data_IF_858199729825
#
_entry.id   IF_858199729825
#
_cell.length_a   1.000
_cell.length_b   1.000
_cell.length_c   1.000
_cell.angle_alpha   90.00
_cell.angle_beta   90.00
_cell.angle_gamma   90.00
#
_symmetry.space_group_name_H-M   'P 1'
#
loop_
_entity.id
_entity.type
_entity.pdbx_description
1 polymer ?
#
# COMPACT_ATOMS: atom_id res chain seq x y z
N UNK A 1 8.24 -5.68 -42.06
CA UNK A 1 8.23 -5.66 -40.52
C UNK A 1 9.05 -4.41 -40.24
N UNK A 2 8.40 -3.50 -39.25
CA UNK A 2 9.18 -1.94 -39.09
C UNK A 2 10.30 -2.57 -37.99
N UNK A 3 10.99 -1.64 -37.90
CA UNK A 3 12.30 -1.54 -37.14
C UNK A 3 12.24 -1.23 -36.10
N UNK A 4 11.99 -2.47 -34.88
CA UNK A 4 12.23 -2.10 -33.50
C UNK A 4 12.93 -1.03 -33.12
N UNK A 5 12.43 -0.15 -32.50
CA UNK A 5 13.22 1.04 -31.71
C UNK A 5 12.77 1.22 -30.18
N UNK A 6 14.08 1.59 -29.18
CA UNK A 6 14.02 1.65 -28.10
C UNK A 6 13.57 2.72 -27.70
N UNK A 7 12.42 2.80 -26.96
CA UNK A 7 12.51 4.38 -26.27
C UNK A 7 12.13 4.22 -24.93
N UNK A 8 13.46 4.70 -24.22
CA UNK A 8 13.76 4.89 -22.92
C UNK A 8 12.12 5.71 -21.96
N UNK A 9 11.51 5.19 -21.40
CA UNK A 9 10.77 5.91 -19.97
C UNK A 9 11.29 5.98 -18.94
N UNK A 10 11.31 7.39 -18.30
CA UNK A 10 12.12 7.52 -16.90
C UNK A 10 13.29 7.59 -17.21
N UNK A 11 14.57 7.29 -16.24
CA UNK A 11 14.00 7.16 -14.89
C UNK A 11 12.90 8.26 -13.77
N UNK A 12 13.38 9.88 -14.36
CA UNK A 12 12.31 10.97 -14.42
C UNK A 12 11.82 11.30 -15.32
N UNK A 13 10.05 11.06 -14.59
CA UNK A 13 9.29 10.97 -15.83
C UNK A 13 8.07 12.15 -15.10
N UNK A 14 7.36 12.92 -15.92
CA UNK A 14 6.60 13.79 -14.97
C UNK A 14 5.14 12.88 -14.26
N UNK A 15 4.65 11.27 -15.00
CA UNK A 15 3.47 10.94 -14.54
C UNK A 15 4.24 9.94 -13.25
N UNK A 16 5.54 9.79 -13.38
CA UNK A 16 6.02 9.28 -12.16
C UNK A 16 6.33 9.59 -10.84
N UNK A 17 6.20 9.44 -9.82
CA UNK A 17 6.03 10.21 -8.35
C UNK A 17 7.35 9.51 -8.02
N UNK A 18 8.18 8.45 -8.60
CA UNK A 18 9.60 8.08 -7.80
C UNK A 18 10.50 7.39 -9.27
N UNK A 19 11.61 7.58 -8.86
CA UNK A 19 11.99 6.79 -10.47
C UNK A 19 11.89 5.66 -10.74
N UNK A 20 11.68 5.28 -12.10
CA UNK A 20 11.54 3.92 -12.40
C UNK A 20 11.64 4.15 -13.95
N UNK A 21 12.46 3.50 -14.26
CA UNK A 21 13.46 3.35 -15.66
C UNK A 21 12.61 1.74 -16.35
N UNK A 22 11.76 2.27 -17.77
CA UNK A 22 11.90 1.06 -18.61
C UNK A 22 12.07 1.54 -20.22
N UNK A 23 12.78 0.63 -20.62
CA UNK A 23 13.26 0.71 -22.45
C UNK A 23 12.26 -0.52 -22.61
N UNK A 24 11.41 0.41 -23.72
CA UNK A 24 10.22 0.39 -24.13
C UNK A 24 10.72 -0.14 -25.64
N UNK A 25 10.25 -1.36 -25.95
CA UNK A 25 11.01 -1.82 -27.23
C UNK A 25 9.59 -1.41 -27.81
N UNK A 26 9.38 -0.89 -29.41
CA UNK A 26 8.23 -0.30 -29.79
C UNK A 26 8.63 -0.65 -31.55
N UNK A 27 7.09 -1.35 -32.12
CA UNK A 27 7.47 -1.32 -33.46
C UNK A 27 6.04 -0.55 -33.80
N UNK A 28 6.07 0.27 -34.54
CA UNK A 28 4.71 1.21 -35.13
C UNK A 28 4.00 1.36 -34.15
N UNK A 29 4.45 2.32 -33.25
CA UNK A 29 3.98 2.78 -32.26
C UNK A 29 3.15 1.69 -30.64
N UNK A 30 2.87 0.50 -31.28
CA UNK A 30 3.19 -0.26 -30.31
C UNK A 30 4.32 -1.09 -29.20
N UNK A 31 3.85 -1.15 -27.94
CA UNK A 31 5.25 -1.52 -27.49
C UNK A 31 4.89 -3.14 -27.43
N UNK A 32 6.11 -3.71 -27.69
CA UNK A 32 6.57 -5.06 -27.78
C UNK A 32 6.65 -5.98 -26.58
N UNK A 33 7.46 -4.74 -25.75
CA UNK A 33 8.63 -5.58 -24.75
C UNK A 33 9.19 -4.29 -23.84
N UNK A 34 8.48 -4.48 -22.41
CA UNK A 34 8.84 -3.47 -21.26
C UNK A 34 9.72 -4.26 -20.55
N UNK A 35 10.91 -3.75 -20.54
CA UNK A 35 12.22 -3.82 -19.86
C UNK A 35 12.55 -3.15 -18.64
N UNK A 36 12.10 -3.53 -17.28
CA UNK A 36 12.48 -2.74 -16.09
C UNK A 36 13.68 -2.28 -15.40
N UNK A 37 14.15 -1.03 -15.20
CA UNK A 37 15.24 -1.41 -14.83
C UNK A 37 14.83 -0.77 -12.81
N UNK A 38 15.52 -1.68 -12.41
CA UNK A 38 15.76 -0.57 -10.68
C UNK A 38 16.52 -0.75 -10.26
N UNK A 39 16.86 -0.15 -8.88
CA UNK A 39 18.26 0.07 -8.22
C UNK A 39 18.73 1.78 -7.94
N UNK A 40 17.67 2.74 -8.87
CA UNK A 40 18.10 3.60 -8.85
C UNK A 40 18.00 4.45 -7.30
N UNK A 41 17.30 4.00 -6.41
CA UNK A 41 16.87 4.56 -4.80
C UNK A 41 16.83 3.60 -3.75
N UNK A 42 17.88 2.42 -4.54
CA UNK A 42 18.77 1.21 -2.85
C UNK A 42 19.25 1.81 -1.96
N UNK A 43 18.78 1.51 -1.08
CA UNK A 43 19.60 2.46 0.14
C UNK A 43 20.17 1.45 1.13
N UNK A 44 19.71 -0.45 1.18
CA UNK A 44 20.62 -0.97 1.48
C UNK A 44 19.65 -1.39 2.92
N UNK A 45 18.50 -0.92 3.26
CA UNK A 45 17.51 -1.10 4.52
C UNK A 45 17.65 -2.33 5.10
N UNK A 46 17.94 -3.19 4.27
CA UNK A 46 17.57 -4.92 4.47
C UNK A 46 18.70 -5.87 5.07
N UNK A 47 19.97 -4.71 4.94
CA UNK A 47 21.65 -5.04 5.22
C UNK A 47 21.26 -4.34 7.00
N UNK A 48 21.16 -2.87 7.04
CA UNK A 48 20.60 -2.28 7.85
C UNK A 48 20.51 -2.83 9.37
N UNK A 49 19.52 -3.87 9.35
CA UNK A 49 18.79 -4.51 10.26
C UNK A 49 19.63 -5.24 11.30
N UNK A 50 20.75 -5.93 10.22
CA UNK A 50 21.65 -6.57 11.21
C UNK A 50 22.77 -5.79 12.12
N UNK A 51 22.74 -4.33 11.97
CA UNK A 51 23.59 -3.64 12.61
C UNK A 51 22.72 -2.93 13.69
N UNK A 52 21.16 -2.66 13.73
CA UNK A 52 20.30 -1.88 14.83
C UNK A 52 19.77 -2.97 15.49
N UNK A 53 19.64 -2.38 16.56
CA UNK A 53 18.82 -3.37 17.39
C UNK A 53 17.48 -3.16 16.94
N UNK A 54 16.55 -4.21 17.25
CA UNK A 54 15.43 -4.54 16.70
C UNK A 54 14.29 -3.76 17.21
N UNK A 55 14.08 -3.00 18.35
CA UNK A 55 13.40 -1.66 18.84
C UNK A 55 13.98 -0.57 18.04
N UNK A 56 14.95 -0.43 17.70
CA UNK A 56 15.25 1.00 16.98
C UNK A 56 15.07 0.80 15.57
N UNK A 57 15.29 -0.71 15.05
CA UNK A 57 14.76 -0.61 13.02
C UNK A 57 13.50 -0.20 12.78
N UNK A 58 12.48 -0.49 13.78
CA UNK A 58 11.47 -0.06 13.39
C UNK A 58 11.15 1.42 12.72
N UNK A 59 12.10 2.21 13.12
CA UNK A 59 11.96 3.78 13.07
C UNK A 59 12.60 4.14 11.44
N UNK A 60 13.70 2.97 11.28
CA UNK A 60 13.85 2.46 9.52
C UNK A 60 13.11 1.91 8.94
N UNK A 61 11.86 1.11 9.18
CA UNK A 61 11.22 0.46 8.88
C UNK A 61 10.18 1.18 8.17
N UNK A 62 9.65 2.05 9.27
CA UNK A 62 8.58 2.87 8.38
C UNK A 62 9.69 4.04 7.24
N UNK A 63 10.55 4.41 7.74
CA UNK A 63 11.39 5.00 6.41
C UNK A 63 11.23 4.40 5.14
N UNK A 64 11.15 3.35 5.11
CA UNK A 64 11.08 2.43 3.83
C UNK A 64 10.39 3.22 2.70
N UNK A 65 9.00 3.51 3.08
CA UNK A 65 8.39 4.37 1.93
C UNK A 65 7.48 6.06 2.98
N UNK A 66 7.30 6.52 2.24
CA UNK A 66 6.62 8.08 3.10
C UNK A 66 5.13 7.81 2.88
N UNK A 67 4.47 6.88 2.19
CA UNK A 67 3.07 6.87 1.52
C UNK A 67 2.57 5.45 2.55
N UNK A 68 2.93 4.42 2.53
CA UNK A 68 2.97 3.03 2.89
C UNK A 68 3.78 3.11 4.58
N UNK A 69 4.21 4.49 5.08
CA UNK A 69 4.62 3.76 6.40
C UNK A 69 4.06 3.33 7.36
N UNK A 70 2.58 3.37 7.45
CA UNK A 70 2.35 2.66 8.75
C UNK A 70 2.30 1.20 8.57
N UNK A 71 2.47 0.78 7.28
CA UNK A 71 2.38 -0.48 7.13
C UNK A 71 3.55 -1.04 7.22
N UNK A 72 4.87 -0.37 7.05
CA UNK A 72 5.81 -1.19 7.18
C UNK A 72 6.52 -1.29 8.21
N UNK A 73 6.09 -0.53 9.46
CA UNK A 73 6.19 -0.34 10.55
C UNK A 73 5.58 -1.39 11.48
N UNK A 74 4.12 -1.58 11.24
CA UNK A 74 3.15 -2.97 11.66
C UNK A 74 4.09 -4.14 10.90
N UNK A 75 4.27 -4.23 9.38
CA UNK A 75 4.93 -5.46 9.14
C UNK A 75 6.27 -6.01 9.97
N UNK A 76 6.41 -5.01 9.85
CA UNK A 76 7.69 -5.18 10.87
C UNK A 76 7.82 -5.75 12.27
N UNK A 77 7.19 -4.68 12.81
CA UNK A 77 6.55 -5.05 14.40
C UNK A 77 6.27 -6.35 14.29
N UNK A 78 4.97 -6.56 13.87
CA UNK A 78 4.32 -8.12 13.73
C UNK A 78 5.15 -8.94 13.73
N UNK A 79 5.96 -9.31 12.71
CA UNK A 79 7.44 -10.26 12.69
C UNK A 79 8.30 -10.49 13.84
N UNK A 80 8.55 -9.51 14.27
CA UNK A 80 9.08 -9.24 15.66
C UNK A 80 8.80 -9.59 16.81
N UNK A 81 7.54 -9.55 16.72
CA UNK A 81 6.49 -10.27 17.89
C UNK A 81 5.93 -11.54 17.54
N UNK A 82 5.98 -12.16 16.55
CA UNK A 82 6.08 -13.48 15.97
C UNK A 82 7.08 -14.23 16.71
N UNK A 83 8.25 -13.71 15.82
CA UNK A 83 9.65 -13.97 16.18
C UNK A 83 9.79 -14.77 17.38
N UNK A 84 9.64 -13.40 18.93
CA UNK A 84 9.69 -13.65 20.01
C UNK A 84 8.77 -14.04 20.89
N UNK A 85 7.46 -14.44 20.44
CA UNK A 85 6.08 -14.98 20.95
C UNK A 85 5.69 -13.93 21.72
N UNK A 86 5.83 -13.10 21.51
CA UNK A 86 4.97 -11.64 22.47
C UNK A 86 3.58 -11.79 21.89
N UNK A 87 2.75 -11.58 22.91
CA UNK A 87 1.20 -11.34 22.90
C UNK A 87 1.13 -9.85 22.80
N UNK A 88 0.34 -8.97 21.93
CA UNK A 88 0.20 -7.94 22.10
C UNK A 88 -1.31 -7.31 22.29
N UNK A 89 -1.63 -6.72 22.93
CA UNK A 89 -2.79 -6.63 23.98
C UNK A 89 -3.69 -5.96 22.90
N UNK A 90 -5.22 -6.88 23.32
CA UNK A 90 -6.24 -6.58 22.01
C UNK A 90 -6.56 -5.42 21.62
N UNK A 91 -7.00 -4.29 22.49
CA UNK A 91 -6.59 -2.78 21.94
C UNK A 91 -5.46 -2.29 21.47
N UNK A 92 -4.38 -2.20 21.72
CA UNK A 92 -3.42 -1.95 20.56
C UNK A 92 -3.36 -2.87 19.26
N UNK A 93 -3.99 -3.58 19.09
CA UNK A 93 -4.51 -4.34 17.63
C UNK A 93 -5.48 -3.62 16.86
N UNK A 94 -6.32 -3.49 17.75
CA UNK A 94 -7.50 -2.67 16.88
C UNK A 94 -7.15 -0.98 16.83
N UNK A 95 -6.40 -0.63 17.81
CA UNK A 95 -5.68 0.98 17.17
C UNK A 95 -4.99 0.90 16.04
N UNK A 96 -3.88 -0.17 16.04
CA UNK A 96 -2.85 -0.44 14.85
C UNK A 96 -3.85 -0.87 13.40
N UNK A 97 -4.95 -1.42 13.65
CA UNK A 97 -5.94 -0.95 12.46
C UNK A 97 -6.71 -0.25 11.69
N UNK A 98 -7.05 0.75 13.01
CA UNK A 98 -7.71 2.26 12.46
C UNK A 98 -6.53 2.51 11.73
N UNK A 99 -5.25 2.82 12.40
CA UNK A 99 -4.24 3.96 11.69
C UNK A 99 -3.71 3.08 10.30
N UNK A 100 -3.92 1.77 10.37
CA UNK A 100 -3.30 1.05 9.00
C UNK A 100 -4.77 1.54 7.94
N UNK A 101 -5.87 1.66 8.62
CA UNK A 101 -6.99 1.94 7.24
C UNK A 101 -6.83 3.18 6.85
N UNK A 102 -6.36 4.20 8.45
CA UNK A 102 -6.70 5.83 8.00
C UNK A 102 -5.57 5.69 6.69
N UNK A 103 -4.04 4.92 6.82
CA UNK A 103 -2.52 5.21 6.15
C UNK A 103 -3.53 4.50 4.42
N UNK A 104 -4.13 3.80 4.34
CA UNK A 104 -4.83 3.29 2.97
C UNK A 104 -5.95 4.53 2.48
N UNK A 105 -6.41 4.59 3.43
CA UNK A 105 -7.60 6.06 2.86
C UNK A 105 -6.41 6.94 1.93
N UNK A 106 -5.56 7.63 3.16
CA UNK A 106 -4.33 8.69 2.76
C UNK A 106 -3.95 7.93 1.38
N UNK A 107 -3.56 7.19 1.11
CA UNK A 107 -2.63 6.63 0.06
C UNK A 107 -3.28 6.49 -1.08
N UNK A 108 -4.79 5.82 -1.11
CA UNK A 108 -5.89 6.00 -1.99
C UNK A 108 -6.38 7.07 -2.87
N UNK A 109 -6.11 8.40 -2.06
CA UNK A 109 -6.86 9.90 -2.29
C UNK A 109 -5.80 10.41 -2.96
N UNK A 110 -4.46 10.34 -2.32
CA UNK A 110 -3.23 10.34 -3.27
C UNK A 110 -3.39 10.37 -4.87
N UNK A 111 -3.25 9.31 -4.63
CA UNK A 111 -3.22 7.89 -5.88
C UNK A 111 -4.06 9.01 -6.74
N UNK A 112 -5.57 8.74 -6.58
CA UNK A 112 -6.81 9.56 -7.28
C UNK A 112 -6.59 10.83 -7.79
N UNK A 113 -6.12 11.24 -6.67
CA UNK A 113 -5.24 13.14 -7.10
C UNK A 113 -4.28 12.61 -8.35
N UNK A 114 -3.03 12.19 -8.37
CA UNK A 114 -2.40 12.03 -9.26
C UNK A 114 -3.09 11.13 -10.40
N UNK A 115 -3.93 10.47 -10.44
CA UNK A 115 -4.66 9.81 -11.74
C UNK A 115 -5.48 11.03 -12.28
N UNK A 116 -6.41 12.04 -11.65
CA UNK A 116 -6.89 13.00 -12.17
C UNK A 116 -5.95 13.96 -12.95
N UNK A 117 -4.57 14.34 -12.11
CA UNK A 117 -3.68 15.42 -12.70
C UNK A 117 -2.99 14.74 -13.90
N UNK A 118 -2.94 13.21 -14.16
CA UNK A 118 -3.04 12.90 -15.01
C UNK A 118 -3.55 12.81 -16.57
N UNK A 119 -4.98 13.35 -16.10
CA UNK A 119 -6.28 13.46 -17.54
C UNK A 119 -6.07 15.07 -17.29
N UNK A 120 -5.19 15.41 -16.13
CA UNK A 120 -5.32 17.11 -16.93
C UNK A 120 -6.70 17.77 -15.74
N UNK A 121 -7.02 17.00 -15.30
CA UNK A 121 -8.36 17.58 -14.09
C UNK A 121 -7.72 18.13 -12.83
N UNK A 122 -6.60 19.27 -12.70
CA UNK A 122 -6.51 19.92 -12.15
C UNK A 122 -7.18 20.43 -10.74
N UNK A 123 -8.14 20.84 -10.93
CA UNK A 123 -8.99 21.44 -9.97
C UNK A 123 -9.60 20.27 -8.82
N UNK A 124 -9.69 18.65 -9.92
CA UNK A 124 -9.91 17.34 -9.02
C UNK A 124 -8.90 17.07 -8.48
N UNK A 125 -7.67 17.36 -8.66
CA UNK A 125 -6.25 16.88 -8.26
C UNK A 125 -6.18 17.73 -6.61
N UNK A 126 -6.69 18.99 -6.83
CA UNK A 126 -6.42 19.86 -5.91
C UNK A 126 -7.87 19.69 -4.83
N UNK A 127 -8.81 19.11 -5.16
CA UNK A 127 -9.52 18.32 -4.25
C UNK A 127 -9.14 17.50 -3.70
N UNK A 128 -8.55 16.07 -4.04
CA UNK A 128 -8.25 15.25 -3.42
C UNK A 128 -7.19 15.71 -3.04
N UNK A 129 -6.52 16.31 -2.90
CA UNK A 129 -5.16 16.86 -1.89
C UNK A 129 -5.60 17.56 -0.79
N UNK A 130 -6.75 19.10 -0.46
CA UNK A 130 -7.67 18.61 0.25
C UNK A 130 -8.06 17.83 1.02
N UNK A 131 -8.63 16.91 0.61
CA UNK A 131 -9.32 16.01 1.20
C UNK A 131 -8.31 14.95 1.96
N UNK A 132 -7.13 14.62 1.72
CA UNK A 132 -6.32 14.05 2.26
C UNK A 132 -5.50 14.94 3.17
N UNK A 133 -5.61 16.53 2.84
CA UNK A 133 -5.35 16.73 4.46
C UNK A 133 -5.76 16.54 5.83
N UNK A 134 -7.06 16.65 5.59
CA UNK A 134 -7.85 16.29 6.53
C UNK A 134 -7.90 14.70 7.57
N UNK A 135 -7.16 13.68 6.99
CA UNK A 135 -6.88 12.66 7.20
C UNK A 135 -5.17 12.93 7.36
N UNK A 136 -4.17 13.72 7.09
CA UNK A 136 -3.00 13.65 7.66
C UNK A 136 -3.12 14.66 9.14
N UNK A 137 -4.73 15.30 9.29
CA UNK A 137 -4.82 16.11 10.78
C UNK A 137 -5.11 15.13 11.82
N UNK A 138 -5.85 13.87 11.20
CA UNK A 138 -5.82 12.87 12.36
C UNK A 138 -4.52 12.38 12.63
N UNK A 139 -3.87 11.89 11.68
CA UNK A 139 -2.58 11.29 11.91
C UNK A 139 -1.91 12.23 13.07
N UNK A 140 -1.53 13.69 12.75
CA UNK A 140 -1.19 14.61 13.51
C UNK A 140 -1.15 14.50 15.37
N UNK A 141 -2.89 14.66 15.44
CA UNK A 141 -3.64 14.75 16.45
C UNK A 141 -3.01 13.30 17.03
N UNK A 142 -3.40 12.34 16.55
CA UNK A 142 -3.01 11.06 17.13
C UNK A 142 -1.92 10.50 17.59
N UNK A 143 -0.76 10.85 16.48
CA UNK A 143 0.28 10.18 16.17
C UNK A 143 1.68 11.08 16.83
N UNK A 144 1.51 12.74 16.18
CA UNK A 144 2.17 13.34 16.48
C UNK A 144 2.98 13.83 14.82
N UNK A 145 2.88 12.97 14.03
CA UNK A 145 3.34 12.72 12.81
C UNK A 145 2.27 13.22 11.46
N UNK A 146 3.23 13.42 11.00
CA UNK A 146 1.82 13.27 9.41
C UNK A 146 2.23 12.32 7.91
N UNK A 147 3.01 12.11 7.99
CA UNK A 147 3.97 10.89 6.64
C UNK A 147 4.53 9.80 7.44
N UNK A 148 5.67 10.29 8.19
CA UNK A 148 5.89 9.62 9.22
C UNK A 148 5.13 9.12 10.96
N UNK A 149 4.98 8.29 11.52
CA UNK A 149 3.66 8.13 12.22
C UNK A 149 4.60 7.83 13.56
N UNK A 150 5.91 7.22 13.73
CA UNK A 150 6.41 6.37 15.06
C UNK A 150 5.26 6.23 16.21
N UNK A 151 4.51 5.65 15.73
CA UNK A 151 3.15 5.35 16.92
C UNK A 151 3.40 3.20 17.65
N UNK A 152 3.65 2.99 16.06
CA UNK A 152 4.21 1.52 16.44
C UNK A 152 5.16 1.51 17.00
N UNK A 153 5.50 0.21 18.40
CA UNK A 153 5.95 -0.15 18.81
C UNK A 153 6.40 -2.10 18.94
N UNK A 154 7.21 -2.90 18.81
CA UNK A 154 7.23 -4.16 19.33
C UNK A 154 6.50 -4.55 20.84
N UNK A 155 5.16 -4.86 20.37
CA UNK A 155 4.39 -5.70 22.03
C UNK A 155 3.46 -4.62 21.98
N UNK A 156 2.88 -3.50 20.84
CA UNK A 156 1.70 -2.38 20.94
C UNK A 156 1.89 -1.26 20.15
N UNK A 157 1.47 -0.10 20.92
CA UNK A 157 1.71 1.39 20.29
C UNK A 157 2.18 2.06 21.29
N UNK A 158 2.83 2.96 21.16
CA UNK A 158 3.00 4.33 21.73
C UNK A 158 2.31 4.88 22.30
N UNK A 159 0.85 5.48 21.76
CA UNK A 159 0.03 6.59 22.37
C UNK A 159 -1.08 5.53 21.89
N UNK A 160 -2.29 5.94 23.04
CA UNK A 160 -3.64 5.56 23.04
C UNK A 160 -4.44 7.09 21.92
N UNK A 161 -5.43 5.93 21.72
CA UNK A 161 -7.05 7.14 21.41
C UNK A 161 -7.82 7.61 22.25
N UNK A 162 -8.16 8.68 22.80
CA UNK A 162 -8.84 8.87 23.86
C UNK A 162 -10.46 8.84 22.87
N UNK A 163 -11.16 9.41 23.78
CA UNK A 163 -12.83 9.14 23.14
C UNK A 163 -13.07 10.32 22.25
N UNK A 164 -12.83 10.94 23.09
CA UNK A 164 -12.81 12.63 21.92
C UNK A 164 -12.21 12.76 21.14
N UNK A 165 -10.71 11.78 20.58
CA UNK A 165 -10.09 11.80 19.38
C UNK A 165 -11.08 10.83 18.74
N UNK A 166 -11.63 9.44 19.15
CA UNK A 166 -12.05 8.91 18.47
C UNK A 166 -13.69 9.52 17.90
N UNK A 167 -14.43 10.37 18.28
CA UNK A 167 -15.31 10.92 17.81
C UNK A 167 -15.13 11.69 17.03
N UNK A 168 -13.78 12.36 16.77
CA UNK A 168 -13.38 13.46 16.14
C UNK A 168 -13.35 12.59 14.53
N UNK A 169 -12.42 11.33 14.93
CA UNK A 169 -12.18 10.57 13.81
C UNK A 169 -13.46 10.30 12.91
N UNK A 170 -14.47 9.82 13.43
CA UNK A 170 -16.02 9.36 13.31
C UNK A 170 -16.26 10.29 12.55
N UNK A 171 -16.49 11.97 13.01
CA UNK A 171 -16.75 12.98 12.61
C UNK A 171 -16.43 13.68 11.18
N UNK A 172 -14.76 13.13 11.33
CA UNK A 172 -14.00 13.71 10.30
C UNK A 172 -13.96 12.91 8.83
N UNK A 173 -14.47 11.44 8.84
CA UNK A 173 -14.13 10.64 8.17
C UNK A 173 -15.95 10.77 7.45
N UNK A 174 -16.81 10.57 8.22
CA UNK A 174 -18.11 10.98 7.38
C UNK A 174 -18.26 11.87 7.22
N UNK A 175 -17.39 12.89 6.85
CA UNK A 175 -17.48 14.36 5.73
C UNK A 175 -16.62 13.81 4.43
N UNK A 176 -15.52 13.24 4.74
CA UNK A 176 -14.54 12.67 3.89
C UNK A 176 -14.97 11.81 2.97
N UNK A 177 -16.03 10.81 3.70
CA UNK A 177 -17.20 10.09 2.55
C UNK A 177 -17.70 10.02 1.84
N UNK A 178 -18.91 11.50 2.27
CA UNK A 178 -19.35 11.98 1.44
C UNK A 178 -18.92 12.93 0.17
N UNK A 179 -17.60 13.79 0.65
CA UNK A 179 -16.81 14.77 -0.23
C UNK A 179 -16.07 13.73 -1.25
N UNK A 180 -15.67 12.18 -0.78
CA UNK A 180 -14.95 11.44 -1.65
C UNK A 180 -16.00 10.70 -2.69
N UNK A 181 -17.26 10.43 -2.09
CA UNK A 181 -18.03 9.66 -3.20
C UNK A 181 -18.15 10.72 -4.59
N UNK A 182 -18.50 11.88 -4.37
CA UNK A 182 -18.63 13.13 -5.25
C UNK A 182 -17.29 12.50 -6.13
N UNK A 183 -16.06 13.40 -5.89
CA UNK A 183 -14.90 12.75 -6.58
C UNK A 183 -14.42 11.61 -7.17
N UNK A 184 -15.19 10.22 -6.51
CA UNK A 184 -15.39 9.68 -7.16
C UNK A 184 -16.07 9.19 -8.35
N UNK A 185 -17.07 9.89 -8.15
CA UNK A 185 -18.19 9.69 -9.26
C UNK A 185 -18.38 10.72 -10.37
N UNK A 186 -17.85 11.93 -9.85
CA UNK A 186 -17.00 12.75 -11.12
C UNK A 186 -15.84 12.12 -11.85
N UNK A 187 -15.16 11.09 -11.66
CA UNK A 187 -13.72 10.61 -12.02
C UNK A 187 -14.08 9.42 -12.53
N UNK A 188 -14.91 8.43 -12.06
CA UNK A 188 -15.41 7.25 -12.89
C UNK A 188 -16.65 7.34 -13.69
N UNK A 189 -17.36 8.47 -13.67
CA UNK A 189 -18.06 8.67 -15.13
C UNK A 189 -17.96 9.48 -15.73
N UNK A 190 -16.52 10.07 -16.20
CA UNK A 190 -16.54 10.62 -16.79
C UNK A 190 -15.69 10.09 -18.60
N UNK A 191 -16.51 10.71 -19.50
CA UNK A 191 -15.96 9.92 -21.06
C UNK A 191 -14.42 10.35 -21.23
N UNK A 192 -13.78 10.97 -20.40
CA UNK A 192 -12.43 11.00 -21.15
C UNK A 192 -11.77 9.54 -20.60
N UNK A 193 -11.89 9.58 -19.10
CA UNK A 193 -11.27 8.52 -18.31
C UNK A 193 -11.46 7.54 -18.96
N UNK A 194 -13.21 6.88 -19.16
CA UNK A 194 -13.62 6.08 -19.62
C UNK A 194 -12.87 5.13 -21.27
N UNK A 195 -12.73 6.12 -21.87
CA UNK A 195 -11.98 6.38 -23.09
C UNK A 195 -10.63 5.67 -22.87
N UNK A 196 -9.97 6.51 -21.97
CA UNK A 196 -8.38 5.90 -21.73
C UNK A 196 -7.96 4.83 -20.73
N UNK A 197 -9.16 4.61 -20.85
CA UNK A 197 -8.95 3.00 -18.94
C UNK A 197 -9.80 1.47 -19.63
N UNK A 198 -10.96 2.12 -19.90
CA UNK A 198 -11.63 0.70 -20.46
C UNK A 198 -11.09 -0.41 -21.44
N UNK A 199 -10.43 -1.24 -21.44
CA UNK A 199 -9.69 -2.08 -22.00
C UNK A 199 -8.57 -1.71 -22.24
N UNK A 200 -7.95 -1.42 -21.70
CA UNK A 200 -6.73 -0.63 -22.37
C UNK A 200 -5.77 -1.33 -20.52
N UNK A 201 -4.58 -1.91 -21.31
CA UNK A 201 -3.67 -2.80 -20.48
C UNK A 201 -4.17 -3.69 -19.45
N UNK A 202 -5.25 -4.66 -20.53
CA UNK A 202 -5.76 -5.76 -19.84
C UNK A 202 -4.98 -7.27 -19.28
N UNK A 203 -5.19 -7.26 -18.10
CA UNK A 203 -4.58 -8.85 -17.30
C UNK A 203 -5.74 -9.74 -16.85
N UNK A 204 -5.98 -11.01 -17.61
CA UNK A 204 -6.84 -11.64 -17.59
C UNK A 204 -6.73 -12.45 -15.77
N UNK A 205 -7.82 -12.51 -15.50
CA UNK A 205 -7.66 -13.84 -14.39
C UNK A 205 -6.34 -15.06 -14.06
N UNK A 206 -6.60 -15.69 -15.24
CA UNK A 206 -5.66 -16.93 -15.11
C UNK A 206 -4.07 -16.15 -15.25
N UNK A 207 -3.40 -15.10 -15.91
CA UNK A 207 -2.81 -14.44 -15.76
C UNK A 207 -2.09 -13.66 -14.24
N UNK A 208 -2.37 -13.04 -13.86
CA UNK A 208 -3.10 -12.40 -12.56
C UNK A 208 -2.24 -13.84 -11.55
N UNK A 209 -3.10 -15.06 -11.66
CA UNK A 209 -2.75 -16.14 -10.68
C UNK A 209 -1.81 -16.35 -11.30
N UNK A 210 -0.87 -17.01 -12.16
CA UNK A 210 0.03 -17.57 -13.07
C UNK A 210 0.91 -16.84 -12.28
N UNK A 211 1.38 -15.61 -12.25
CA UNK A 211 2.35 -14.19 -12.05
C UNK A 211 1.82 -13.77 -10.70
N UNK A 212 1.22 -14.20 -10.08
CA UNK A 212 1.40 -14.15 -8.56
C UNK A 212 0.50 -12.79 -8.11
N UNK A 213 -0.21 -12.25 -8.80
CA UNK A 213 -0.33 -10.84 -8.52
C UNK A 213 -0.93 -10.64 -6.90
N UNK A 214 -0.50 -9.30 -6.51
CA UNK A 214 -1.67 -9.14 -5.09
C UNK A 214 -2.09 -7.83 -5.42
N UNK A 215 -3.05 -7.40 -4.40
CA UNK A 215 -3.36 -5.69 -4.10
C UNK A 215 -4.15 -5.97 -4.75
N UNK A 216 -4.68 -4.60 -5.09
CA UNK A 216 -5.68 -3.63 -6.08
C UNK A 216 -5.33 -3.97 -7.25
N UNK A 217 -4.53 -4.68 -8.07
CA UNK A 217 -3.82 -4.74 -9.13
C UNK A 217 -4.22 -6.44 -9.25
N UNK A 218 -4.18 -7.44 -8.89
CA UNK A 218 -4.88 -8.52 -8.69
C UNK A 218 -6.47 -8.70 -9.04
N UNK A 219 -6.91 -7.82 -7.88
CA UNK A 219 -8.63 -7.74 -7.49
C UNK A 219 -9.57 -7.07 -8.59
N UNK A 220 -8.27 -6.31 -9.20
CA UNK A 220 -9.24 -5.87 -10.48
C UNK A 220 -9.28 -7.39 -11.94
N UNK A 221 -8.79 -8.21 -11.67
CA UNK A 221 -8.68 -9.51 -12.06
C UNK A 221 -9.83 -10.16 -11.34
N UNK A 222 -10.30 -10.00 -10.64
CA UNK A 222 -11.32 -10.90 -9.80
C UNK A 222 -10.39 -12.35 -9.09
N UNK A 223 -8.96 -11.89 -8.69
CA UNK A 223 -8.38 -12.33 -7.53
C UNK A 223 -9.01 -12.12 -6.43
N UNK A 224 -9.75 -13.01 -5.70
CA UNK A 224 -10.58 -12.83 -4.03
C UNK A 224 -9.58 -13.19 -2.87
N UNK A 225 -8.30 -12.45 -3.06
CA UNK A 225 -7.21 -12.31 -2.30
C UNK A 225 -7.08 -11.24 -1.64
N UNK A 226 -6.61 -11.06 -0.32
CA UNK A 226 -6.46 -10.01 0.20
C UNK A 226 -5.78 -10.55 1.98
N UNK A 227 -5.01 -9.99 2.37
CA UNK A 227 -4.22 -10.80 3.28
C UNK A 227 -5.25 -10.14 4.48
N UNK A 228 -6.07 -9.27 5.03
CA UNK A 228 -7.05 -9.14 5.81
C UNK A 228 -7.93 -10.25 6.06
N UNK A 229 -8.06 -10.87 4.96
CA UNK A 229 -9.07 -12.07 5.14
C UNK A 229 -8.45 -13.12 6.06
N UNK A 230 -7.54 -13.09 6.33
CA UNK A 230 -6.62 -14.22 7.31
C UNK A 230 -6.79 -13.83 8.72
N UNK A 231 -7.39 -12.77 8.73
CA UNK A 231 -7.86 -12.19 10.37
C UNK A 231 -6.90 -12.19 11.36
N UNK A 232 -5.17 -11.89 10.39
CA UNK A 232 -4.48 -11.55 11.32
C UNK A 232 -4.38 -10.36 12.60
N UNK A 233 -3.89 -10.15 13.59
CA UNK A 233 -3.77 -9.18 14.79
C UNK A 233 -5.71 -8.42 14.83
N UNK A 234 -5.71 -7.05 14.78
CA UNK A 234 -7.12 -6.84 15.13
C UNK A 234 -8.04 -7.07 13.58
N UNK A 235 -7.22 -7.36 13.12
CA UNK A 235 -8.40 -7.64 11.48
C UNK A 235 -9.56 -8.73 11.67
N UNK A 236 -8.97 -10.21 12.59
CA UNK A 236 -9.64 -10.76 13.16
C UNK A 236 -11.12 -10.65 13.89
N UNK A 237 -11.70 -9.19 14.12
CA UNK A 237 -12.35 -8.64 14.93
C UNK A 237 -13.49 -8.25 13.89
N UNK A 238 -12.99 -8.10 12.56
CA UNK A 238 -14.21 -7.50 11.32
C UNK A 238 -14.91 -8.86 10.89
N UNK A 239 -16.81 -8.36 11.11
CA UNK A 239 -17.46 -9.45 11.33
C UNK A 239 -17.92 -9.74 9.99
N UNK A 240 -17.32 -9.73 8.80
CA UNK A 240 -17.60 -9.76 7.36
C UNK A 240 -17.07 -8.98 6.20
N UNK A 241 -15.54 -9.03 6.54
CA UNK A 241 -14.72 -8.95 5.55
C UNK A 241 -14.54 -9.47 4.40
N UNK A 242 -14.98 -8.16 3.01
CA UNK A 242 -15.17 -9.25 2.26
C UNK A 242 -13.97 -8.18 0.81
N UNK A 243 -12.75 -8.47 0.34
CA UNK A 243 -12.30 -7.51 -0.40
C UNK A 243 -13.19 -6.96 -2.02
N UNK A 244 -13.00 -5.53 -2.18
CA UNK A 244 -13.27 -5.21 -3.37
C UNK A 244 -12.59 -5.96 -4.47
N UNK A 245 -13.60 -6.39 -5.40
CA UNK A 245 -13.29 -6.88 -6.94
C UNK A 245 -13.98 -6.19 -8.58
N UNK A 246 -13.12 -6.39 -9.01
CA UNK A 246 -13.62 -6.34 -10.53
C UNK A 246 -13.12 -7.55 -11.16
N UNK A 247 -13.81 -7.34 -12.40
CA UNK A 247 -13.46 -8.61 -13.35
C UNK A 247 -12.94 -8.13 -14.47
N UNK A 248 -12.70 -7.10 -14.77
CA UNK A 248 -12.36 -6.26 -15.96
C UNK A 248 -10.95 -6.56 -16.22
N UNK A 249 -10.29 -6.61 -15.33
CA UNK A 249 -8.94 -6.97 -15.37
C UNK A 249 -8.11 -5.50 -15.76
N UNK A 250 -8.77 -4.19 -16.82
CA UNK A 250 -8.19 -3.20 -17.29
C UNK A 250 -7.86 -2.09 -16.11
N UNK A 251 -7.20 -1.12 -17.06
CA UNK A 251 -6.53 0.39 -16.17
C UNK A 251 -8.27 1.06 -15.45
N UNK A 252 -9.32 0.71 -15.95
CA UNK A 252 -10.94 1.19 -15.39
C UNK A 252 -11.48 0.15 -13.91
N UNK A 253 -10.86 -0.91 -14.05
CA UNK A 253 -11.42 -1.86 -13.16
C UNK A 253 -9.93 -1.23 -11.79
N UNK A 254 -8.90 -0.99 -12.18
CA UNK A 254 -7.93 -1.28 -11.11
C UNK A 254 -8.20 0.57 -10.50
N UNK A 255 -8.60 1.46 -11.50
CA UNK A 255 -9.41 2.81 -10.62
C UNK A 255 -10.63 2.50 -9.75
N UNK A 256 -11.48 1.43 -9.98
CA UNK A 256 -12.72 1.44 -9.48
C UNK A 256 -12.11 0.73 -8.07
N UNK A 257 -11.68 -0.94 -8.14
CA UNK A 257 -11.19 -0.74 -7.47
C UNK A 257 -10.57 -0.30 -5.84
N UNK A 258 -9.56 0.54 -6.38
CA UNK A 258 -8.89 1.60 -4.97
C UNK A 258 -9.89 2.77 -5.11
N UNK A 259 -10.92 2.95 -5.71
CA UNK A 259 -11.84 4.33 -5.22
C UNK A 259 -12.64 3.70 -4.55
N UNK A 260 -13.26 2.29 -4.69
CA UNK A 260 -13.73 1.85 -3.66
C UNK A 260 -13.43 0.98 -2.53
N UNK A 261 -12.11 1.00 -2.18
CA UNK A 261 -11.20 -0.09 -0.84
C UNK A 261 -11.42 1.30 -0.42
N UNK A 262 -11.30 2.87 -0.92
CA UNK A 262 -11.28 4.17 0.26
C UNK A 262 -12.09 3.86 0.68
N UNK A 263 -14.00 3.70 0.70
CA UNK A 263 -14.68 3.55 1.27
C UNK A 263 -15.06 2.56 2.44
N UNK A 264 -14.49 1.11 1.78
CA UNK A 264 -14.08 0.39 2.79
C UNK A 264 -13.88 0.62 4.08
N UNK A 265 -12.26 1.27 3.71
CA UNK A 265 -11.43 1.58 4.86
C UNK A 265 -12.18 2.35 5.61
N UNK A 266 -12.59 3.09 5.20
CA UNK A 266 -13.47 4.25 6.51
C UNK A 266 -14.58 3.22 6.94
N UNK A 267 -15.69 2.80 6.67
CA UNK A 267 -16.17 1.83 6.86
C UNK A 267 -15.76 0.96 8.05
N UNK A 268 -14.10 0.04 7.43
CA UNK A 268 -13.20 -0.54 8.75
C UNK A 268 -12.91 0.18 10.13
N UNK A 269 -12.98 1.03 9.70
CA UNK A 269 -12.40 2.40 10.74
C UNK A 269 -13.85 2.30 11.53
N UNK A 270 -14.87 2.87 11.01
CA UNK A 270 -15.89 2.58 12.07
C UNK A 270 -16.20 1.80 12.79
N UNK A 271 -16.23 0.52 12.13
CA UNK A 271 -16.26 -0.98 12.77
C UNK A 271 -15.38 -1.01 14.00
N UNK A 272 -14.13 -0.86 13.90
CA UNK A 272 -13.16 -0.83 14.76
C UNK A 272 -13.16 0.21 16.01
N UNK A 273 -13.79 1.54 15.71
CA UNK A 273 -13.92 2.14 16.79
C UNK A 273 -15.18 2.05 17.61
N UNK A 274 -16.39 1.35 17.35
CA UNK A 274 -17.58 0.75 17.81
C UNK A 274 -17.34 -0.37 18.61
N UNK A 275 -16.08 -1.44 18.06
CA UNK A 275 -16.00 -2.84 19.19
C UNK A 275 -14.40 -2.48 19.81
N UNK A 276 -14.00 -1.32 20.11
CA UNK A 276 -12.33 -0.95 20.61
C UNK A 276 -12.52 -1.09 22.12
N UNK A 277 -12.17 -2.39 22.15
CA UNK A 277 -11.76 -2.43 23.78
C UNK A 277 -10.95 -1.88 24.92
N UNK A 278 -11.32 -1.76 26.18
CA UNK A 278 -10.37 -1.26 27.42
C UNK A 278 -9.15 -2.01 27.62
N UNK A 279 -8.32 -1.55 27.71
CA UNK A 279 -7.18 -2.43 28.23
C UNK A 279 -6.07 -1.48 28.14
N UNK A 280 -4.53 -2.16 28.12
CA UNK A 280 -3.43 -2.00 28.08
C UNK A 280 -2.99 -1.56 26.70
N UNK A 281 -2.42 -0.89 26.13
CA UNK A 281 -2.04 -0.86 24.70
C UNK A 281 -0.37 -1.11 24.69
N UNK A 282 -0.13 -1.81 25.20
CA UNK A 282 1.46 -2.19 25.21
C UNK A 282 1.58 -3.57 26.35
N UNK A 283 2.14 -4.44 25.90
CA UNK A 283 3.35 -5.24 27.11
C UNK A 283 4.69 -5.10 26.87
N UNK A 284 4.60 -5.18 27.98
CA UNK A 284 6.46 -5.13 28.02
C UNK A 284 7.48 -6.04 27.82
N UNK A 285 8.33 -6.14 26.20
CA UNK A 285 8.69 -6.93 25.60
C UNK A 285 10.51 -6.66 26.29
N UNK A 286 10.61 -8.31 27.03
CA UNK A 286 11.95 -8.73 27.14
C UNK A 286 12.45 -9.77 26.43
N UNK A 287 14.32 -9.22 26.66
CA UNK A 287 15.16 -10.45 26.23
C UNK A 287 15.34 -10.41 24.33
N UNK A 288 15.90 -11.16 23.59
CA UNK A 288 16.13 -11.37 22.33
C UNK A 288 15.44 -12.12 21.52
N UNK A 289 15.46 -11.76 20.14
CA UNK A 289 14.93 -12.84 19.13
C UNK A 289 15.78 -13.94 19.49
N UNK A 290 15.37 -15.56 19.62
CA UNK A 290 16.52 -16.50 19.37
C UNK A 290 17.39 -17.02 18.60
N UNK A 291 18.53 -17.31 18.77
CA UNK A 291 19.58 -17.90 17.96
C UNK A 291 18.68 -18.89 16.66
N UNK A 292 18.72 -18.15 15.42
CA UNK A 292 17.95 -19.30 14.08
C UNK A 292 16.86 -19.38 14.30
N UNK A 293 16.39 -18.61 15.38
CA UNK A 293 14.34 -18.93 15.37
C UNK A 293 13.91 -17.63 13.70
N UNK A 294 12.88 -18.48 13.17
CA UNK A 294 12.69 -17.41 11.72
C UNK A 294 10.98 -17.60 11.87
N UNK A 295 10.78 -16.80 11.41
CA UNK A 295 9.32 -16.64 11.38
C UNK A 295 9.32 -15.70 9.93
N UNK A 296 7.41 -15.55 9.22
CA UNK A 296 7.64 -14.89 8.47
C UNK A 296 6.38 -14.14 8.59
N UNK A 297 5.69 -13.17 8.35
CA UNK A 297 4.34 -12.56 8.46
C UNK A 297 3.63 -11.96 7.08
N UNK A 298 2.77 -11.57 6.76
CA UNK A 298 2.12 -10.85 6.24
C UNK A 298 0.98 -9.56 6.27
N UNK A 299 1.17 -8.70 5.50
CA UNK A 299 0.58 -7.40 5.65
C UNK A 299 -0.23 -6.72 4.22
N UNK A 300 -1.59 -6.23 4.72
CA UNK A 300 -2.12 -5.68 3.38
C UNK A 300 -1.42 -4.25 3.14
N UNK A 301 -0.91 -3.63 2.55
CA UNK A 301 -0.14 -2.63 2.41
C UNK A 301 -1.59 -1.89 1.04
N UNK A 302 -1.59 -0.19 0.89
CA UNK A 302 -2.12 -0.04 0.23
C UNK A 302 -2.38 -0.91 -1.34
N UNK A 303 -1.13 -0.93 -1.75
CA UNK A 303 -0.84 -1.40 -3.19
C UNK A 303 -0.88 -3.42 -2.81
N UNK A 304 -1.30 -3.50 -1.71
CA UNK A 304 -1.57 -4.67 -1.89
C UNK A 304 -0.57 -5.68 -0.93
N UNK A 305 -0.29 -6.92 -0.52
CA UNK A 305 0.17 -7.89 0.34
C UNK A 305 2.27 -7.62 0.14
N UNK A 306 2.46 -7.34 1.47
CA UNK A 306 4.15 -7.15 1.93
C UNK A 306 4.50 -8.51 2.66
N UNK A 307 5.50 -9.47 2.26
CA UNK A 307 6.06 -10.32 2.71
C UNK A 307 6.81 -9.71 3.85
N UNK A 308 7.19 -10.35 4.91
CA UNK A 308 8.12 -10.01 5.94
C UNK A 308 8.72 -11.55 6.25
N UNK A 309 9.61 -11.63 6.10
CA UNK A 309 11.04 -12.47 7.04
C UNK A 309 11.97 -11.86 7.91
N UNK A 310 12.06 -12.61 9.05
CA UNK A 310 13.63 -12.62 9.94
C UNK A 310 13.87 -13.53 10.70
N UNK A 311 14.84 -13.44 10.95
CA UNK A 311 15.59 -14.26 11.88
C UNK A 311 16.41 -13.83 12.79
N UNK A 312 16.58 -13.85 13.76
CA UNK A 312 17.16 -14.19 15.54
C UNK A 312 18.38 -14.86 15.08
N UNK A 313 19.02 -14.15 15.85
CA UNK A 313 21.01 -14.57 16.34
C UNK A 313 20.86 -14.25 17.71
N UNK A 314 20.05 -14.65 18.68
CA UNK A 314 20.35 -14.65 20.02
C UNK A 314 20.70 -13.38 20.58
N UNK A 315 20.62 -12.02 20.03
CA UNK A 315 20.90 -10.74 20.31
C UNK A 315 19.90 -9.78 20.12
N UNK A 316 20.08 -8.64 20.65
CA UNK A 316 19.01 -7.70 20.38
C UNK A 316 18.74 -7.04 19.05
N UNK A 317 19.74 -7.97 17.93
CA UNK A 317 20.04 -7.87 16.63
C UNK A 317 18.95 -8.59 15.90
N UNK A 318 19.18 -8.30 14.38
CA UNK A 318 18.26 -9.64 13.65
C UNK A 318 19.52 -10.34 12.54
N UNK A 319 19.47 -11.27 12.36
CA UNK A 319 20.52 -11.98 11.39
C UNK A 319 19.96 -11.71 10.31
N UNK A 320 18.94 -11.57 9.73
CA UNK A 320 18.04 -10.93 8.52
C UNK A 320 17.31 -10.75 8.52
N UNK A 321 17.02 -10.04 7.91
CA UNK A 321 15.00 -9.74 7.37
C UNK A 321 15.27 -9.59 5.93
N UNK A 322 14.49 -10.01 5.31
CA UNK A 322 13.93 -9.89 4.06
C UNK A 322 12.44 -9.03 3.63
N UNK A 323 12.07 -8.04 2.71
CA UNK A 323 11.04 -7.85 2.35
C UNK A 323 10.43 -7.81 0.88
N UNK A 324 9.59 -8.43 1.41
CA UNK A 324 9.05 -8.79 -0.59
C UNK A 324 7.66 -7.60 -0.75
N UNK A 325 7.47 -6.68 -1.34
CA UNK A 325 6.47 -5.82 -1.21
C UNK A 325 6.02 -5.75 -2.08
N UNK A 326 4.89 -5.43 -2.32
CA UNK A 326 3.75 -5.57 -3.14
C UNK A 326 4.17 -4.89 -4.85
N UNK A 327 4.69 -4.43 -5.18
CA UNK A 327 5.37 -3.41 -6.32
C UNK A 327 6.50 -4.51 -6.81
N UNK A 328 7.24 -4.95 -5.99
CA UNK A 328 8.22 -5.99 -6.69
C UNK A 328 7.44 -7.34 -7.05
N UNK A 329 6.65 -7.71 -6.07
CA UNK A 329 5.65 -9.03 -6.60
C UNK A 329 5.09 -8.68 -8.38
N UNK A 330 4.55 -7.46 -8.71
CA UNK A 330 3.51 -6.92 -9.30
C UNK A 330 4.74 -6.11 -10.44
N UNK A 331 5.55 -6.51 -10.48
CA UNK A 331 6.77 -6.00 -11.79
C UNK A 331 6.31 -6.73 -12.73
N UNK A 332 6.72 -8.38 -13.01
CA UNK A 332 5.78 -8.83 -14.19
C UNK A 332 4.33 -9.30 -15.05
N UNK A 333 3.81 -8.70 -13.90
CA UNK A 333 2.18 -8.19 -14.30
C UNK A 333 1.96 -6.80 -14.89
N UNK A 334 2.95 -5.85 -14.57
CA UNK A 334 3.36 -4.74 -14.98
C UNK A 334 3.59 -4.91 -16.81
N UNK A 335 4.48 -5.35 -17.08
CA UNK A 335 5.70 -5.87 -17.85
C UNK A 335 4.52 -6.37 -18.70
N UNK A 336 3.60 -7.40 -18.41
CA UNK A 336 3.05 -8.28 -19.34
C UNK A 336 1.73 -7.05 -19.54
N UNK A 337 1.07 -5.93 -18.37
CA UNK A 337 0.20 -5.56 -19.31
C UNK A 337 0.67 -4.33 -20.14
N UNK A 338 1.73 -3.96 -19.96
CA UNK A 338 2.32 -3.13 -21.22
C UNK A 338 2.48 -4.31 -22.61
N UNK A 339 2.78 -4.66 -22.64
CA UNK A 339 3.06 -6.05 -24.06
C UNK A 339 1.78 -5.65 -24.89
N UNK A 340 1.94 -5.14 -25.71
CA UNK A 340 0.89 -5.13 -27.40
C UNK A 340 0.61 -3.95 -26.49
N UNK A 341 0.61 -3.17 -25.55
CA UNK A 341 -0.60 -1.51 -25.65
C UNK A 341 0.15 -0.36 -27.00
N UNK A 342 -0.92 0.44 -27.24
CA UNK A 342 -0.28 1.40 -28.12
C UNK A 342 0.40 2.72 -26.91
N UNK A 343 1.94 3.02 -27.16
CA UNK A 343 2.45 3.74 -26.52
C UNK A 343 1.88 4.68 -25.88
N UNK A 344 1.05 5.79 -26.38
CA UNK A 344 0.33 6.51 -25.87
C UNK A 344 -0.31 6.19 -24.60
N UNK A 345 -0.27 4.89 -24.31
CA UNK A 345 -1.32 4.35 -22.79
C UNK A 345 0.06 3.78 -21.84
N UNK A 346 1.28 3.72 -22.09
CA UNK A 346 2.09 3.43 -21.12
C UNK A 346 1.72 3.71 -19.83
N UNK A 347 1.42 5.52 -19.85
CA UNK A 347 1.79 6.60 -18.67
C UNK A 347 0.72 5.89 -18.26
N UNK A 348 -0.66 5.78 -18.85
CA UNK A 348 -1.78 5.74 -17.84
C UNK A 348 -2.11 4.00 -17.30
N UNK A 349 -1.43 2.95 -18.36
CA UNK A 349 -0.89 1.58 -17.35
C UNK A 349 -0.35 1.24 -16.21
N UNK A 350 0.85 2.51 -16.34
CA UNK A 350 1.73 1.96 -15.27
C UNK A 350 1.31 3.01 -13.69
N UNK A 351 0.51 4.20 -14.11
CA UNK A 351 0.01 5.07 -13.49
C UNK A 351 -1.33 3.99 -12.26
N UNK A 352 -1.72 3.22 -13.47
CA UNK A 352 -3.05 2.29 -12.35
C UNK A 352 -2.51 1.19 -11.85
N UNK A 353 -1.45 0.75 -12.19
CA UNK A 353 -0.68 -0.50 -11.17
C UNK A 353 0.15 0.07 -9.68
N UNK A 354 0.18 1.83 -9.54
CA UNK A 354 0.40 2.19 -8.86
C UNK A 354 1.89 1.94 -8.03
N UNK A 355 3.06 1.86 -9.32
CA UNK A 355 4.26 1.39 -8.78
C UNK A 355 4.81 2.37 -7.45
N UNK A 356 5.61 1.56 -6.44
CA UNK A 356 6.25 2.57 -5.29
C UNK A 356 7.80 1.94 -5.31
N UNK A 357 8.51 2.62 -5.87
CA UNK A 357 9.83 2.54 -6.08
C UNK A 357 10.32 1.81 -4.55
N UNK A 358 10.27 3.09 -3.80
CA UNK A 358 10.82 3.37 -2.49
C UNK A 358 10.80 1.52 -1.79
N UNK A 359 9.63 1.15 -1.72
CA UNK A 359 9.24 0.13 -1.32
C UNK A 359 9.80 -1.05 -2.49
N UNK A 360 10.16 -1.17 -3.72
CA UNK A 360 10.81 -2.12 -4.24
C UNK A 360 12.41 -1.83 -4.21
N UNK A 361 12.69 -1.08 -4.07
CA UNK A 361 14.17 -0.42 -4.01
C UNK A 361 15.00 -0.66 -2.56
N UNK A 362 14.36 -0.68 -1.38
CA UNK A 362 14.47 -0.55 0.16
C UNK A 362 15.76 -0.41 -0.03
#
# INVERSE_FOLDING_TARGET
MGKATVIPFGPQHPVLPEPLHLDLVVEDETVIEAVPQIGFIHRGLEKLVETRDYNQFIYVAERICGICAFGHSLGYAETVERLMGVEVPERAECLRVIWHELSRVHSHILWMGLAADAFGFESLFMHCWRLRERVLDIFEKTTGGRVIFSVVKVGGVVRDIDEAQLAEIKRVLEGIKDDYRQIMNAFLKDTSVKNRTVGVGVISHEDALALSMVGPFARASNVNYDVRMLGNGGYGRLSDFQPVLDAQGDCYARVKVRALEVLQSIDIIEEMIAQLPAGDIATDVKGSPAAGAQTANLVEQPRGECYYYARGNGTKYLERMRMRTPTSQNLAGMTTALAGCDLADVNMIVLTIDPCISCTER
#
